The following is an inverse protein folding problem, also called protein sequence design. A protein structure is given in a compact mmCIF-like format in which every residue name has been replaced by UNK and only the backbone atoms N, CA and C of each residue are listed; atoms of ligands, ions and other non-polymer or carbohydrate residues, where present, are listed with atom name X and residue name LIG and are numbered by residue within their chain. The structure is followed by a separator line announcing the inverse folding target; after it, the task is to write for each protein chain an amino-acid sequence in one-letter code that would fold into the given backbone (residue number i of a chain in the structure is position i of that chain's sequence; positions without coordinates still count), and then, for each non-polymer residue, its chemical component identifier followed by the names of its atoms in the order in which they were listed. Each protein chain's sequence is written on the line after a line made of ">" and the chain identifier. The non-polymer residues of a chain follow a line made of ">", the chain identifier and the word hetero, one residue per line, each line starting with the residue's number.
data_IF_081826468801
#
_entry.id   IF_081826468801
#
_cell.length_a   1.000
_cell.length_b   1.000
_cell.length_c   1.000
_cell.angle_alpha   90.00
_cell.angle_beta   90.00
_cell.angle_gamma   90.00
#
_symmetry.space_group_name_H-M   'P 1'
#
loop_
_entity.id
_entity.type
_entity.pdbx_description
1 polymer ?
#
# COMPACT_ATOMS: atom_id res chain seq x y z
N UNK A 1 -16.43 14.53 -17.24
CA UNK A 1 -16.98 12.86 -16.93
C UNK A 1 -16.52 12.88 -15.18
N UNK A 2 -17.22 12.58 -14.75
CA UNK A 2 -16.94 12.47 -13.46
C UNK A 2 -16.56 10.84 -13.15
N UNK A 3 -16.55 10.05 -14.14
CA UNK A 3 -15.50 9.07 -13.54
C UNK A 3 -14.33 9.29 -13.86
N UNK A 4 -14.01 9.50 -15.00
CA UNK A 4 -12.30 9.98 -15.24
C UNK A 4 -11.85 10.83 -14.67
N UNK A 5 -12.74 12.34 -14.29
CA UNK A 5 -11.81 12.96 -12.71
C UNK A 5 -11.45 11.99 -11.67
N UNK A 6 -12.62 11.56 -10.86
CA UNK A 6 -12.01 10.58 -10.01
C UNK A 6 -10.76 9.31 -10.48
N UNK A 7 -10.58 8.85 -11.38
CA UNK A 7 -9.88 8.00 -11.88
C UNK A 7 -8.60 8.43 -11.94
N UNK A 8 -8.60 9.95 -12.33
CA UNK A 8 -7.19 10.70 -12.25
C UNK A 8 -6.20 11.19 -11.10
N UNK A 9 -7.63 10.86 -10.20
CA UNK A 9 -6.99 11.37 -8.69
C UNK A 9 -6.72 10.02 -7.87
N UNK A 10 -6.55 8.95 -8.70
CA UNK A 10 -6.49 7.38 -7.69
C UNK A 10 -4.60 7.20 -8.56
N UNK A 11 -4.56 7.60 -9.89
CA UNK A 11 -3.80 6.98 -11.09
C UNK A 11 -2.66 6.92 -10.68
N UNK A 12 -2.27 8.43 -10.14
CA UNK A 12 -1.04 8.82 -10.07
C UNK A 12 -0.32 8.21 -8.50
N UNK A 13 -1.53 8.32 -7.22
CA UNK A 13 -1.18 7.66 -6.42
C UNK A 13 -0.85 5.66 -5.99
N UNK A 14 -1.77 5.67 -6.74
CA UNK A 14 -1.54 4.04 -7.20
C UNK A 14 -0.21 3.86 -8.04
N UNK A 15 -0.10 4.02 -8.80
CA UNK A 15 1.22 4.24 -9.65
C UNK A 15 2.54 4.33 -8.77
N UNK A 16 2.84 5.04 -7.74
CA UNK A 16 3.72 5.31 -6.37
C UNK A 16 3.67 4.25 -5.80
N UNK A 17 2.69 3.70 -5.51
CA UNK A 17 2.31 2.79 -4.42
C UNK A 17 2.77 1.57 -5.00
N UNK A 18 1.71 0.79 -6.16
CA UNK A 18 2.48 -0.25 -7.07
C UNK A 18 4.44 -0.32 -7.08
N UNK A 19 5.08 1.02 -7.58
CA UNK A 19 6.20 0.80 -7.52
C UNK A 19 7.53 1.16 -6.08
N UNK A 20 6.68 1.59 -5.31
CA UNK A 20 6.99 1.12 -3.67
C UNK A 20 6.83 -0.05 -3.24
N UNK A 21 5.71 -1.06 -3.53
CA UNK A 21 5.57 -2.26 -3.33
C UNK A 21 6.77 -3.45 -4.23
N UNK A 22 6.57 -3.00 -5.28
CA UNK A 22 7.96 -3.88 -6.32
C UNK A 22 9.24 -3.11 -5.61
N UNK A 23 9.09 -2.11 -5.31
CA UNK A 23 10.82 -2.01 -4.51
C UNK A 23 10.89 -2.91 -3.15
N UNK A 24 9.71 -2.40 -2.76
CA UNK A 24 10.32 -3.23 -1.39
C UNK A 24 9.58 -5.00 -1.16
N UNK A 25 9.41 -5.42 -2.02
CA UNK A 25 9.61 -6.72 -2.67
C UNK A 25 10.31 -7.68 -2.20
N UNK A 26 11.43 -7.70 -2.91
CA UNK A 26 12.87 -8.57 -2.63
C UNK A 26 12.98 -8.18 -1.33
N UNK A 27 12.87 -7.42 -0.09
CA UNK A 27 13.29 -6.93 1.43
C UNK A 27 12.47 -7.28 1.98
N UNK A 28 11.26 -7.71 1.68
CA UNK A 28 9.69 -8.02 2.54
C UNK A 28 9.78 -8.76 3.52
N UNK A 29 10.69 -10.06 3.51
CA UNK A 29 10.73 -11.13 4.40
C UNK A 29 11.38 -10.52 5.46
N UNK A 30 13.02 -9.83 5.32
CA UNK A 30 14.03 -9.06 6.23
C UNK A 30 12.95 -7.94 6.63
N UNK A 31 12.54 -7.23 6.49
CA UNK A 31 11.65 -6.38 7.41
C UNK A 31 10.43 -7.38 7.96
N UNK A 32 9.79 -8.08 7.62
CA UNK A 32 8.61 -8.44 8.52
C UNK A 32 9.88 -9.34 10.15
N UNK A 33 10.88 -10.29 9.58
CA UNK A 33 11.81 -10.76 10.52
C UNK A 33 12.41 -9.33 11.60
N UNK A 34 12.55 -8.60 10.96
CA UNK A 34 13.16 -7.26 11.56
C UNK A 34 11.95 -6.74 12.67
N UNK A 35 10.58 -6.84 11.91
CA UNK A 35 9.38 -6.30 13.32
C UNK A 35 9.72 -7.74 14.37
N UNK A 36 9.65 -8.97 14.26
CA UNK A 36 9.43 -9.68 15.21
C UNK A 36 10.48 -9.33 16.05
N UNK A 37 11.68 -9.73 15.57
CA UNK A 37 12.85 -9.38 16.35
C UNK A 37 12.75 -8.24 17.33
N UNK A 38 11.97 -6.88 16.55
CA UNK A 38 12.02 -5.92 17.47
C UNK A 38 11.40 -6.28 18.42
N UNK A 39 9.84 -6.85 18.06
CA UNK A 39 8.23 -7.31 19.48
C UNK A 39 9.25 -8.18 20.57
N UNK A 40 10.02 -9.40 20.07
CA UNK A 40 10.14 -10.46 20.67
C UNK A 40 11.04 -10.74 21.32
N UNK A 41 12.27 -9.96 20.49
CA UNK A 41 13.60 -9.68 21.42
C UNK A 41 13.86 -8.49 22.02
N UNK A 42 13.74 -7.91 21.54
CA UNK A 42 13.95 -6.34 22.46
C UNK A 42 12.88 -5.70 23.03
N UNK A 43 11.74 -6.83 23.02
CA UNK A 43 10.36 -6.06 23.56
C UNK A 43 9.90 -4.54 23.30
N UNK A 44 10.40 -3.97 21.88
CA UNK A 44 10.13 -2.85 21.72
C UNK A 44 8.36 -2.35 21.26
N UNK A 45 7.50 -1.78 22.05
CA UNK A 45 6.44 -1.44 21.60
C UNK A 45 6.31 -0.45 20.41
N UNK A 46 7.42 0.44 20.42
CA UNK A 46 7.47 1.39 18.86
C UNK A 46 8.44 0.87 18.39
N UNK A 47 8.81 1.20 16.87
CA UNK A 47 9.80 0.21 16.00
C UNK A 47 10.63 0.94 15.76
N UNK A 48 11.93 0.71 15.60
CA UNK A 48 13.35 1.27 15.34
C UNK A 48 13.71 1.18 14.29
N UNK A 49 13.42 2.67 13.68
CA UNK A 49 13.54 2.97 12.50
C UNK A 49 14.73 2.58 11.46
N UNK A 50 16.34 2.82 11.93
CA UNK A 50 17.06 2.36 11.81
C UNK A 50 17.42 1.06 11.09
N UNK A 51 16.98 -0.12 12.34
CA UNK A 51 16.82 -1.47 11.95
C UNK A 51 15.79 -1.85 10.58
N UNK A 52 15.13 -0.85 10.53
CA UNK A 52 13.88 -1.69 9.53
C UNK A 52 14.69 -1.08 8.43
N UNK A 53 14.99 0.41 7.92
CA UNK A 53 15.44 0.60 6.93
C UNK A 53 16.74 0.03 6.38
N UNK A 54 17.76 -0.94 7.25
CA UNK A 54 18.54 -1.70 7.20
C UNK A 54 18.18 -3.13 6.43
N UNK A 55 16.78 -3.19 7.23
CA UNK A 55 16.31 -4.54 6.75
C UNK A 55 15.72 -4.30 5.24
N UNK A 56 15.22 -2.90 5.13
CA UNK A 56 14.62 -2.43 4.14
C UNK A 56 15.62 -2.61 2.41
N UNK A 57 16.38 -1.84 3.00
CA UNK A 57 17.83 -1.57 2.28
C UNK A 57 17.30 -0.10 1.44
N UNK A 58 16.46 0.79 2.31
CA UNK A 58 15.81 1.95 1.59
C UNK A 58 15.45 2.62 3.18
N UNK A 59 15.39 4.46 2.85
CA UNK A 59 14.75 5.28 3.24
C UNK A 59 13.32 5.18 4.40
N UNK A 60 12.50 3.80 3.24
CA UNK A 60 11.23 3.68 3.62
C UNK A 60 10.95 2.12 3.39
N UNK A 61 10.28 1.71 4.08
CA UNK A 61 9.64 0.44 4.30
C UNK A 61 8.05 0.20 4.71
N UNK A 62 8.05 -1.21 4.60
CA UNK A 62 6.24 -1.58 5.00
C UNK A 62 6.75 -2.72 5.88
N UNK A 63 6.15 -2.28 7.09
CA UNK A 63 6.07 -3.12 8.56
C UNK A 63 4.61 -4.60 8.53
N UNK A 64 3.62 -4.19 7.65
CA UNK A 64 2.89 -4.81 7.34
C UNK A 64 2.83 -6.68 6.26
N UNK A 65 2.01 -7.56 6.81
CA UNK A 65 2.57 -8.76 5.94
C UNK A 65 2.17 -8.43 4.40
N UNK A 66 1.01 -7.65 4.01
CA UNK A 66 0.29 -7.74 2.98
C UNK A 66 1.31 -6.77 1.69
N UNK A 67 1.19 -7.24 0.77
CA UNK A 67 1.14 -6.92 -0.94
C UNK A 67 0.21 -6.78 -1.66
N UNK A 68 0.22 -6.08 -2.47
CA UNK A 68 -0.34 -5.50 -3.40
C UNK A 68 -0.96 -6.95 -4.18
N UNK A 69 0.05 -7.72 -4.36
CA UNK A 69 -0.57 -9.08 -4.71
C UNK A 69 -1.29 -10.16 -4.00
N UNK A 70 -0.83 -10.01 -3.01
CA UNK A 70 -1.62 -10.58 -1.86
C UNK A 70 -2.91 -9.91 -1.63
N UNK A 71 -3.27 -8.83 -1.48
CA UNK A 71 -4.52 -7.93 -1.68
C UNK A 71 -4.97 -8.69 -2.58
N UNK A 72 -5.07 -8.62 -4.22
CA UNK A 72 -5.84 -9.03 -4.67
C UNK A 72 -6.09 -10.69 -5.11
N UNK A 73 -5.39 -11.58 -3.91
CA UNK A 73 -5.32 -12.58 -4.17
C UNK A 73 -6.48 -12.98 -2.74
N UNK A 74 -6.52 -12.43 -1.81
CA UNK A 74 -7.38 -12.50 -0.48
C UNK A 74 -8.56 -11.61 -1.06
N UNK A 75 -8.90 -11.58 -2.19
CA UNK A 75 -9.78 -10.10 -2.46
C UNK A 75 -11.62 -10.95 -2.45
N UNK A 76 -11.40 -12.47 -2.74
CA UNK A 76 -13.14 -13.15 -3.07
C UNK A 76 -14.24 -12.65 -3.05
N UNK A 77 -13.92 -11.33 -3.78
CA UNK A 77 -15.43 -11.09 -4.33
C UNK A 77 -16.02 -9.82 -2.93
N UNK A 78 -15.15 -9.79 -1.83
CA UNK A 78 -15.55 -9.08 -0.85
C UNK A 78 -15.14 -7.73 -0.77
N UNK A 79 -15.63 -6.67 -1.13
CA UNK A 79 -14.70 -5.36 -1.23
C UNK A 79 -14.21 -4.68 -0.16
N UNK A 80 -15.00 -5.06 1.35
CA UNK A 80 -15.22 -4.54 2.52
C UNK A 80 -13.84 -4.72 3.12
N UNK A 81 -13.99 -6.33 2.96
CA UNK A 81 -12.69 -7.14 3.78
C UNK A 81 -11.54 -6.53 2.69
N UNK A 82 -11.17 -6.87 1.64
CA UNK A 82 -10.20 -5.83 0.60
C UNK A 82 -10.26 -4.68 1.16
N UNK A 83 -11.03 -3.69 1.59
CA UNK A 83 -10.84 -2.53 2.19
C UNK A 83 -9.57 -2.45 3.40
N UNK A 84 -10.65 -3.30 4.16
CA UNK A 84 -9.81 -3.63 5.61
C UNK A 84 -8.45 -4.03 5.00
N UNK A 85 -7.93 -5.06 4.54
CA UNK A 85 -6.91 -5.31 4.64
C UNK A 85 -6.08 -4.51 3.59
N UNK A 86 -6.12 -3.64 2.95
CA UNK A 86 -5.61 -2.22 2.11
C UNK A 86 -5.50 -1.31 3.27
N UNK A 87 -6.39 -1.14 4.27
CA UNK A 87 -6.10 0.07 4.97
C UNK A 87 -4.90 -0.51 6.34
N UNK A 88 -4.84 -1.72 6.18
CA UNK A 88 -3.61 -2.40 6.93
C UNK A 88 -2.39 -2.13 6.34
N UNK A 89 -2.50 -2.76 5.23
CA UNK A 89 -1.20 -2.67 4.82
C UNK A 89 -0.98 -1.08 4.20
N UNK A 90 -1.56 0.30 3.86
CA UNK A 90 -1.16 1.51 4.00
C UNK A 90 -0.68 1.98 5.26
N UNK A 91 -1.55 1.62 6.42
CA UNK A 91 -0.71 1.82 7.72
C UNK A 91 0.43 1.18 8.20
N UNK A 92 1.11 0.10 7.11
CA UNK A 92 2.09 -0.29 7.43
C UNK A 92 3.50 0.40 7.07
N UNK A 93 3.23 1.03 6.01
CA UNK A 93 3.91 1.87 5.43
C UNK A 93 4.76 2.82 6.97
N UNK A 94 6.08 3.57 6.36
CA UNK A 94 7.06 4.26 7.23
C UNK A 94 6.21 5.35 7.40
N UNK A 95 6.53 6.51 8.14
CA UNK A 95 6.31 7.85 8.45
C UNK A 95 6.25 8.69 6.97
N UNK A 96 7.08 8.38 6.48
CA UNK A 96 7.38 9.33 5.54
C UNK A 96 6.85 8.80 4.15
N UNK A 97 6.49 7.36 4.00
CA UNK A 97 5.54 7.33 2.92
C UNK A 97 4.37 7.78 3.15
N UNK A 98 3.83 7.30 4.58
CA UNK A 98 2.10 7.91 4.97
C UNK A 98 1.51 8.97 4.69
N UNK A 99 2.95 10.29 5.21
CA UNK A 99 2.38 11.35 4.82
C UNK A 99 2.04 11.76 3.26
N UNK A 100 3.10 10.85 2.37
CA UNK A 100 2.88 11.28 1.07
C UNK A 100 1.73 10.84 0.72
N UNK A 101 0.98 9.96 1.53
CA UNK A 101 -0.01 8.87 1.03
C UNK A 101 -1.54 10.06 1.28
N UNK A 102 -1.28 10.68 2.88
CA UNK A 102 -2.38 11.50 3.25
C UNK A 102 -2.60 12.94 2.54
N UNK A 103 -1.14 13.21 1.33
CA UNK A 103 -1.29 14.09 0.85
C UNK A 103 -2.41 13.82 -0.40
N UNK A 104 -1.96 12.89 -1.10
CA UNK A 104 -2.67 12.69 -1.70
C UNK A 104 -3.84 12.00 -1.68
N UNK A 105 -4.56 11.92 -0.39
CA UNK A 105 -5.93 11.63 -0.53
C UNK A 105 -6.30 10.13 -0.10
N UNK A 106 -5.27 9.60 -0.45
CA UNK A 106 -5.37 7.89 -1.04
C UNK A 106 -6.40 7.09 -0.32
N UNK A 107 -6.31 7.35 1.28
CA UNK A 107 -7.31 6.27 1.37
C UNK A 107 -8.76 6.94 1.68
N UNK A 108 -8.97 8.18 1.49
CA UNK A 108 -10.34 8.34 0.94
C UNK A 108 -11.12 8.07 -0.31
N UNK A 109 -10.07 7.88 -1.02
CA UNK A 109 -10.21 7.20 -2.60
C UNK A 109 -10.58 5.89 -2.62
N UNK A 110 -9.79 5.27 -1.68
CA UNK A 110 -9.79 3.79 -1.98
C UNK A 110 -11.57 3.31 -1.19
N UNK A 111 -11.87 4.14 -0.10
CA UNK A 111 -12.82 3.82 0.82
C UNK A 111 -13.98 4.02 -0.76
N UNK A 112 -13.73 4.88 -0.71
CA UNK A 112 -14.88 5.23 -2.07
C UNK A 112 -15.18 4.47 -3.20
N UNK A 113 -14.02 4.19 -3.81
CA UNK A 113 -13.89 2.96 -4.66
C UNK A 113 -14.55 1.66 -3.83
N UNK A 114 -14.23 1.33 -2.52
CA UNK A 114 -14.75 -0.04 -2.19
C UNK A 114 -16.56 0.33 -2.43
N UNK A 115 -16.86 1.39 -1.34
CA UNK A 115 -18.26 1.88 -1.88
C UNK A 115 -18.94 1.51 -2.84
N UNK A 116 -18.10 1.90 -4.11
CA UNK A 116 -18.53 1.26 -5.32
C UNK A 116 -18.57 0.23 -6.10
N UNK A 117 -17.71 -0.41 -5.09
CA UNK A 117 -17.50 -2.06 -5.59
C UNK A 117 -16.50 -2.07 -7.04
N UNK A 118 -15.64 -1.08 -6.81
CA UNK A 118 -14.74 -0.56 -7.95
C UNK A 118 -12.99 -0.66 -7.38
N UNK A 119 -13.11 -1.09 -6.32
CA UNK A 119 -11.60 -1.11 -5.90
C UNK A 119 -10.92 -2.17 -6.19
N UNK A 120 -11.23 -3.73 -6.54
CA UNK A 120 -10.94 -4.71 -6.53
C UNK A 120 -10.29 -4.69 -8.02
N UNK A 121 -11.17 -3.84 -8.97
CA UNK A 121 -10.75 -3.55 -10.49
C UNK A 121 -9.39 -2.94 -10.73
N UNK A 122 -9.11 -1.63 -9.70
CA UNK A 122 -8.01 -0.72 -9.68
C UNK A 122 -7.09 -1.46 -9.21
N UNK A 123 -7.31 -2.23 -8.49
CA UNK A 123 -6.03 -3.09 -7.88
C UNK A 123 -5.73 -4.00 -8.70
N UNK A 124 -6.42 -4.65 -9.44
CA UNK A 124 -6.13 -5.74 -10.82
C UNK A 124 -5.59 -5.72 -11.89
N UNK A 125 -5.60 -3.74 -11.86
CA UNK A 125 -4.75 -2.96 -13.46
C UNK A 125 -3.83 -3.35 -13.67
N UNK A 126 -2.87 -2.93 -14.69
CA UNK A 126 -1.60 -2.29 -14.24
C UNK A 126 -1.52 -1.21 -14.53
N UNK A 127 -0.85 -0.44 -14.36
CA UNK A 127 -0.53 1.16 -13.91
C UNK A 127 -0.56 1.58 -15.36
N UNK A 128 -2.15 1.23 -16.35
CA UNK A 128 -1.53 2.38 -17.68
C UNK A 128 -2.23 3.39 -17.33
N UNK A 129 -1.30 4.66 -17.83
CA UNK A 129 -1.82 6.17 -18.20
C UNK A 129 -3.24 6.03 -19.33
N UNK A 130 -4.06 6.30 -18.94
CA UNK A 130 -4.93 6.25 -19.75
C UNK A 130 -4.81 7.01 -21.35
N UNK A 131 -4.81 6.23 -22.22
CA UNK A 131 -4.03 7.20 -23.68
C UNK A 131 -5.02 8.52 -23.40
N UNK A 132 -3.89 9.48 -23.55
CA UNK A 132 -4.42 11.15 -23.68
C UNK A 132 -4.82 10.53 -25.71
N UNK A 133 -6.31 9.91 -24.94
CA UNK A 133 -6.96 9.79 -26.70
C UNK A 133 -7.84 11.20 -26.80
N UNK A 134 -8.36 11.54 -27.83
CA UNK A 134 -9.25 12.46 -27.99
C UNK A 134 -10.24 11.96 -27.24
#
# INVERSE_FOLDING_TARGET
>A
DLVRGKYRDVILPMTVLRRLDSILEPTKEAVLEEVEFQKKDLGLTEFDDDGLRKASGFVFYNTNKWTLKKLKESASNNQQLLLSNFEEYLNGFSANVKDILVRFKLLDQVRHMANKNVLLDVLGKPPTIPPISP
#
